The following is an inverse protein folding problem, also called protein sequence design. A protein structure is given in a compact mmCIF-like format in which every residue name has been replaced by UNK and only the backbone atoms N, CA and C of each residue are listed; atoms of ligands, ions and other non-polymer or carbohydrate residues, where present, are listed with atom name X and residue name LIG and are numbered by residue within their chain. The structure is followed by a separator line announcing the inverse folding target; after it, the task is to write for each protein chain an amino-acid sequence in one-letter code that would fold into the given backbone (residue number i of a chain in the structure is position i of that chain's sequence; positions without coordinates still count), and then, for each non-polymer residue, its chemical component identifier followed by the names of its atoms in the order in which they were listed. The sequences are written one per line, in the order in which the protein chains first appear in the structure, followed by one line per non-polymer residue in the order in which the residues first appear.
data_IF_248918102149
#
_entry.id   IF_248918102149
#
_cell.length_a   1.000
_cell.length_b   1.000
_cell.length_c   1.000
_cell.angle_alpha   90.00
_cell.angle_beta   90.00
_cell.angle_gamma   90.00
#
_symmetry.space_group_name_H-M   'P 1'
#
loop_
_entity.id
_entity.type
_entity.pdbx_description
1 polymer ?
#
# COMPACT_ATOMS: atom_id res chain seq x y z
N UNK A 1 -9.70 31.20 -17.26
CA UNK A 1 -10.45 29.56 -17.91
C UNK A 1 -11.14 29.78 -17.06
N UNK A 2 -12.47 28.90 -17.70
CA UNK A 2 -13.90 29.11 -17.33
C UNK A 2 -14.21 27.41 -17.42
N UNK A 3 -14.68 27.01 -15.80
CA UNK A 3 -15.82 25.62 -16.07
C UNK A 3 -16.60 25.39 -16.48
N UNK A 4 -17.49 25.58 -17.46
CA UNK A 4 -18.73 25.79 -17.12
C UNK A 4 -19.74 24.49 -18.07
N UNK A 5 -19.07 23.06 -17.91
CA UNK A 5 -19.43 22.00 -17.95
C UNK A 5 -20.84 21.88 -16.94
N UNK A 6 -22.01 21.42 -17.71
CA UNK A 6 -23.06 20.80 -17.03
C UNK A 6 -22.00 19.44 -16.37
N UNK A 7 -23.12 19.06 -15.29
CA UNK A 7 -22.82 17.75 -14.39
C UNK A 7 -22.97 15.92 -15.40
N UNK A 8 -23.17 16.28 -16.43
CA UNK A 8 -23.05 15.17 -17.87
C UNK A 8 -22.58 13.81 -16.71
N UNK A 9 -23.35 12.73 -17.16
CA UNK A 9 -23.64 11.33 -16.81
C UNK A 9 -21.73 11.11 -17.08
N UNK A 10 -21.19 11.57 -18.24
CA UNK A 10 -19.64 11.25 -18.68
C UNK A 10 -18.43 11.93 -18.11
N UNK A 11 -18.96 13.37 -17.52
CA UNK A 11 -18.07 13.96 -16.54
C UNK A 11 -18.40 13.33 -15.01
N UNK A 12 -19.68 12.91 -14.64
CA UNK A 12 -19.54 12.82 -13.42
C UNK A 12 -19.12 10.98 -13.19
N UNK A 13 -19.08 10.22 -14.43
CA UNK A 13 -17.99 8.86 -14.57
C UNK A 13 -16.59 8.90 -14.14
N UNK A 14 -16.29 10.14 -14.48
CA UNK A 14 -14.76 10.37 -14.92
C UNK A 14 -14.47 11.30 -13.47
N UNK A 15 -14.85 11.89 -12.83
CA UNK A 15 -14.91 12.31 -11.89
C UNK A 15 -15.09 11.40 -10.61
N UNK A 16 -15.83 10.61 -10.87
CA UNK A 16 -15.59 8.90 -9.63
C UNK A 16 -14.83 8.43 -9.13
N UNK A 17 -14.60 8.87 -10.34
CA UNK A 17 -13.25 7.52 -10.56
C UNK A 17 -13.12 6.03 -11.24
N UNK A 18 -14.45 5.38 -9.90
CA UNK A 18 -15.25 4.46 -10.18
C UNK A 18 -16.36 4.24 -10.23
N UNK A 19 -17.36 3.12 -9.32
CA UNK A 19 -19.07 3.47 -10.10
C UNK A 19 -19.33 4.65 -9.46
N UNK A 20 -20.02 5.15 -10.39
CA UNK A 20 -20.93 6.30 -10.02
C UNK A 20 -22.13 6.25 -9.61
N UNK A 21 -22.72 4.65 -9.19
CA UNK A 21 -23.90 5.16 -8.30
C UNK A 21 -23.16 4.77 -7.11
N UNK A 22 -21.99 4.19 -6.86
CA UNK A 22 -21.82 4.02 -5.46
C UNK A 22 -20.91 5.67 -5.09
N UNK A 23 -20.60 6.51 -6.13
CA UNK A 23 -19.99 7.89 -5.54
C UNK A 23 -20.47 8.84 -6.08
N UNK A 24 -21.84 8.98 -6.57
CA UNK A 24 -22.47 9.89 -7.03
C UNK A 24 -22.26 11.16 -5.87
N UNK A 25 -22.54 11.52 -4.91
CA UNK A 25 -22.04 12.34 -4.05
C UNK A 25 -20.86 13.01 -4.13
N UNK A 26 -20.26 12.04 -4.00
CA UNK A 26 -18.75 12.56 -4.25
C UNK A 26 -17.80 13.44 -5.83
N UNK A 27 -18.59 12.55 -6.62
CA UNK A 27 -18.26 13.04 -8.52
C UNK A 27 -19.30 14.72 -8.47
N UNK A 28 -20.83 14.43 -7.89
CA UNK A 28 -21.12 16.04 -7.71
C UNK A 28 -20.47 17.28 -6.94
N UNK A 29 -19.60 16.50 -6.33
CA UNK A 29 -18.74 17.46 -5.13
C UNK A 29 -17.57 18.65 -5.37
N UNK A 30 -16.70 17.00 -6.24
CA UNK A 30 -15.97 17.34 -7.74
C UNK A 30 -16.26 18.43 -8.30
N UNK A 31 -17.72 17.69 -8.90
CA UNK A 31 -17.78 18.93 -10.14
C UNK A 31 -18.41 20.24 -9.45
N UNK A 32 -19.18 20.70 -8.44
CA UNK A 32 -19.32 21.76 -7.55
C UNK A 32 -17.69 22.76 -7.38
N UNK A 33 -16.35 21.90 -6.60
CA UNK A 33 -15.11 22.39 -6.94
C UNK A 33 -14.85 22.85 -8.29
N UNK A 34 -14.80 21.93 -9.02
CA UNK A 34 -14.60 22.83 -10.56
C UNK A 34 -15.02 23.86 -10.84
N UNK A 35 -16.40 23.96 -10.97
CA UNK A 35 -17.08 25.24 -11.14
C UNK A 35 -17.00 26.58 -9.88
N UNK A 36 -16.35 25.77 -8.98
CA UNK A 36 -16.08 27.51 -7.98
C UNK A 36 -14.52 27.79 -8.06
N UNK A 37 -13.62 26.54 -8.77
CA UNK A 37 -12.29 27.19 -8.81
C UNK A 37 -11.87 27.46 -10.03
N UNK A 38 -13.01 27.21 -10.90
CA UNK A 38 -12.64 27.99 -12.28
C UNK A 38 -14.20 28.85 -12.68
N UNK A 39 -14.36 29.56 -11.57
CA UNK A 39 -15.25 30.48 -12.01
C UNK A 39 -14.91 31.55 -12.36
N UNK A 40 -15.40 32.23 -13.33
CA UNK A 40 -15.12 34.01 -13.71
C UNK A 40 -16.78 35.15 -12.65
N UNK A 41 -17.36 34.24 -12.38
CA UNK A 41 -18.83 35.10 -11.64
C UNK A 41 -18.40 35.52 -10.32
N UNK A 42 -18.41 37.11 -10.21
CA UNK A 42 -18.03 38.02 -8.71
C UNK A 42 -18.88 37.17 -7.96
N UNK A 43 -18.26 37.21 -6.43
CA UNK A 43 -18.64 37.05 -5.02
C UNK A 43 -19.95 37.93 -5.06
N UNK A 44 -21.03 37.26 -4.97
CA UNK A 44 -22.27 37.13 -4.81
C UNK A 44 -22.87 36.05 -3.73
N UNK A 45 -23.18 36.51 -2.04
CA UNK A 45 -23.15 35.21 -1.05
C UNK A 45 -24.91 34.30 -1.50
N UNK A 46 -25.35 35.54 -2.02
CA UNK A 46 -26.50 34.61 -2.37
C UNK A 46 -26.59 33.60 -3.66
N UNK A 47 -25.22 33.57 -4.41
CA UNK A 47 -24.88 32.69 -5.97
C UNK A 47 -24.53 31.57 -4.99
N UNK A 48 -24.40 30.09 -5.22
CA UNK A 48 -23.86 29.06 -4.83
C UNK A 48 -22.64 29.11 -5.38
N UNK A 49 -22.49 29.19 -7.22
CA UNK A 49 -21.39 28.95 -8.14
C UNK A 49 -20.98 30.52 -7.95
N UNK A 50 -20.20 30.80 -6.96
CA UNK A 50 -19.60 32.13 -7.19
C UNK A 50 -17.90 31.70 -6.78
N UNK A 51 -16.61 32.90 -7.60
CA UNK A 51 -15.53 32.32 -7.89
C UNK A 51 -14.89 32.80 -6.30
N UNK A 52 -13.74 31.36 -5.77
CA UNK A 52 -12.85 31.62 -4.70
C UNK A 52 -11.98 31.86 -4.72
N UNK A 53 -11.55 33.21 -4.30
CA UNK A 53 -10.54 33.96 -4.36
C UNK A 53 -9.45 33.24 -3.15
N UNK A 54 -8.37 32.74 -4.09
CA UNK A 54 -7.13 31.96 -3.58
C UNK A 54 -6.20 32.56 -4.03
N UNK A 55 -4.94 32.56 -2.91
CA UNK A 55 -3.71 32.53 -3.33
C UNK A 55 -2.70 31.59 -4.38
N UNK A 56 -2.03 31.51 -5.10
CA UNK A 56 -1.31 30.49 -5.67
C UNK A 56 0.22 30.66 -5.29
N UNK A 57 0.49 29.35 -4.90
CA UNK A 57 -0.35 28.17 -4.44
C UNK A 57 -1.14 28.34 -3.40
N UNK A 58 -2.75 27.47 -3.11
CA UNK A 58 -3.09 27.21 -2.01
C UNK A 58 -3.14 26.26 -1.33
N UNK A 59 -3.58 26.35 -0.07
CA UNK A 59 -3.92 24.99 0.51
C UNK A 59 -5.42 24.43 1.24
N UNK A 60 -5.27 23.37 1.64
CA UNK A 60 -6.49 23.38 1.95
C UNK A 60 -7.65 23.73 3.04
N UNK A 61 -6.73 24.75 3.79
CA UNK A 61 -7.15 25.52 5.23
C UNK A 61 -7.87 27.13 3.94
N UNK A 62 -6.71 27.31 2.99
CA UNK A 62 -6.83 28.48 2.53
C UNK A 62 -8.30 28.19 1.85
N UNK A 63 -8.64 27.02 0.94
CA UNK A 63 -9.30 27.08 0.30
C UNK A 63 -11.01 26.78 1.57
N UNK A 64 -10.83 25.77 2.40
CA UNK A 64 -11.58 26.19 3.60
C UNK A 64 -12.31 27.23 3.93
N UNK A 65 -11.64 27.90 4.24
CA UNK A 65 -11.63 29.50 4.96
C UNK A 65 -12.38 30.37 3.51
N UNK A 66 -12.29 30.51 2.11
CA UNK A 66 -12.72 30.44 1.31
C UNK A 66 -13.76 30.31 0.74
N UNK A 67 -14.35 29.18 0.81
CA UNK A 67 -15.33 28.42 0.71
C UNK A 67 -16.39 28.38 1.69
N UNK A 68 -16.33 27.98 2.64
CA UNK A 68 -17.22 28.04 3.62
C UNK A 68 -17.06 29.70 4.34
N UNK A 69 -18.62 29.78 5.25
CA UNK A 69 -18.82 30.55 6.03
C UNK A 69 -17.60 30.49 7.46
N UNK A 70 -17.54 31.83 8.31
CA UNK A 70 -17.06 31.86 9.56
C UNK A 70 -17.16 30.92 10.67
N UNK A 71 -18.36 30.46 10.60
CA UNK A 71 -18.24 29.18 11.84
C UNK A 71 -18.98 27.85 10.70
N UNK A 72 -17.88 27.69 9.96
CA UNK A 72 -17.34 26.32 9.59
C UNK A 72 -16.43 25.59 10.62
N UNK A 73 -17.10 24.65 11.23
CA UNK A 73 -15.95 23.80 12.01
C UNK A 73 -14.99 23.50 11.29
N UNK A 74 -13.72 23.70 11.88
CA UNK A 74 -12.59 23.55 11.87
C UNK A 74 -11.53 21.92 12.09
N UNK A 75 -12.66 21.10 13.18
CA UNK A 75 -12.28 19.97 13.22
C UNK A 75 -12.55 19.11 12.50
N UNK A 76 -12.42 17.50 12.70
CA UNK A 76 -12.70 16.40 11.93
C UNK A 76 -14.04 16.17 12.11
N UNK A 77 -14.84 15.99 12.62
CA UNK A 77 -16.45 15.40 12.61
C UNK A 77 -17.42 16.19 11.93
N UNK A 78 -18.19 15.43 11.42
CA UNK A 78 -19.24 16.04 10.76
C UNK A 78 -19.63 17.07 10.84
N UNK A 79 -19.88 18.99 10.07
CA UNK A 79 -20.66 19.48 10.69
C UNK A 79 -21.55 19.58 11.05
N UNK A 80 -21.80 19.69 11.98
CA UNK A 80 -23.51 19.60 12.15
C UNK A 80 -23.84 21.01 11.45
N UNK A 81 -25.19 21.07 11.89
CA UNK A 81 -26.31 22.19 11.17
C UNK A 81 -26.07 23.30 11.89
N UNK A 82 -25.47 23.94 11.13
CA UNK A 82 -25.33 25.55 12.07
C UNK A 82 -25.85 27.07 10.72
N UNK A 83 -24.88 27.86 10.85
CA UNK A 83 -25.37 28.92 9.46
C UNK A 83 -25.80 28.71 8.76
N UNK A 84 -27.14 29.01 8.18
CA UNK A 84 -28.03 28.85 6.66
C UNK A 84 -27.35 29.30 5.90
N UNK A 85 -26.24 30.04 5.55
CA UNK A 85 -25.43 30.74 4.67
C UNK A 85 -24.23 29.92 3.80
N UNK A 86 -23.92 28.84 5.12
CA UNK A 86 -22.65 27.97 4.94
C UNK A 86 -23.05 26.94 3.85
N UNK A 87 -22.06 26.88 3.09
CA UNK A 87 -22.12 25.99 1.64
C UNK A 87 -22.19 24.69 2.04
N UNK A 88 -21.92 24.49 3.67
CA UNK A 88 -22.13 22.48 3.57
C UNK A 88 -23.48 21.93 3.91
N UNK A 89 -24.63 23.06 4.44
CA UNK A 89 -25.76 22.86 4.36
C UNK A 89 -26.44 22.70 3.74
N UNK A 90 -25.89 22.96 2.48
CA UNK A 90 -26.91 22.71 0.94
C UNK A 90 -26.29 21.12 0.93
N UNK A 91 -27.93 20.89 0.44
CA UNK A 91 -28.51 19.47 -0.22
C UNK A 91 -27.66 19.08 -1.65
N UNK A 92 -27.52 17.96 -2.16
CA UNK A 92 -27.24 17.69 -3.59
C UNK A 92 -28.06 18.64 -4.35
N UNK A 93 -29.44 18.57 -4.36
CA UNK A 93 -30.48 18.85 -4.98
C UNK A 93 -30.26 20.35 -4.69
N UNK A 94 -29.93 21.39 -4.00
CA UNK A 94 -29.52 22.43 -3.59
C UNK A 94 -28.69 22.86 -5.05
N UNK A 95 -27.52 21.90 -4.64
CA UNK A 95 -26.57 22.53 -5.96
C UNK A 95 -27.31 22.38 -7.29
N UNK A 96 -27.50 21.12 -7.30
CA UNK A 96 -28.34 20.90 -8.73
C UNK A 96 -29.26 21.45 -9.26
N UNK A 97 -29.98 22.10 -8.15
CA UNK A 97 -31.26 22.98 -8.96
C UNK A 97 -30.98 24.76 -9.26
N UNK A 98 -30.07 25.14 -8.93
CA UNK A 98 -29.75 26.65 -9.37
C UNK A 98 -29.54 26.83 -10.84
N UNK A 99 -30.00 27.57 -10.97
CA UNK A 99 -30.11 28.29 -12.71
C UNK A 99 -28.72 27.76 -13.24
N UNK A 100 -27.43 28.19 -12.93
CA UNK A 100 -26.64 27.65 -13.45
C UNK A 100 -25.93 26.90 -13.65
N UNK A 101 -26.35 25.76 -12.59
CA UNK A 101 -26.25 24.23 -12.98
C UNK A 101 -26.27 23.44 -14.42
N UNK A 102 -26.95 24.32 -14.90
CA UNK A 102 -27.52 23.93 -16.92
C UNK A 102 -28.29 22.93 -16.82
N UNK A 103 -28.79 22.49 -15.66
CA UNK A 103 -29.36 21.12 -15.63
C UNK A 103 -31.26 21.24 -14.94
N UNK A 104 -32.08 20.41 -15.74
CA UNK A 104 -33.37 19.95 -15.30
C UNK A 104 -33.37 18.68 -14.24
N UNK A 105 -33.50 18.57 -13.25
CA UNK A 105 -33.66 17.39 -12.27
C UNK A 105 -34.18 16.70 -12.76
N UNK A 106 -35.35 16.85 -12.99
CA UNK A 106 -35.76 15.25 -13.62
C UNK A 106 -35.27 14.94 -15.10
N UNK A 107 -34.92 15.41 -15.23
CA UNK A 107 -34.36 14.86 -16.96
C UNK A 107 -33.05 14.93 -16.59
N UNK A 108 -32.19 14.93 -15.63
CA UNK A 108 -31.01 14.09 -15.16
C UNK A 108 -30.94 13.65 -14.56
N UNK A 109 -32.11 12.97 -13.20
CA UNK A 109 -32.67 11.84 -12.92
C UNK A 109 -32.85 10.99 -13.89
N UNK A 110 -33.33 11.12 -15.42
CA UNK A 110 -34.10 10.47 -15.93
C UNK A 110 -32.57 9.55 -16.99
N UNK A 111 -31.59 10.64 -16.91
CA UNK A 111 -30.15 10.35 -17.45
C UNK A 111 -29.32 8.97 -16.50
N UNK A 112 -29.47 9.31 -15.20
CA UNK A 112 -28.90 8.72 -14.26
C UNK A 112 -29.62 7.04 -13.98
N UNK A 113 -31.06 7.22 -14.17
CA UNK A 113 -31.83 6.13 -14.45
C UNK A 113 -31.01 4.81 -15.53
N UNK A 114 -31.02 5.45 -16.48
CA UNK A 114 -30.40 4.62 -17.98
C UNK A 114 -28.65 4.25 -17.17
N UNK A 115 -28.29 4.59 -16.24
CA UNK A 115 -27.15 4.01 -15.68
C UNK A 115 -26.83 3.43 -14.69
N UNK A 116 -28.53 2.80 -13.88
CA UNK A 116 -28.57 1.68 -13.14
C UNK A 116 -28.35 2.05 -11.74
N UNK A 117 -28.79 3.56 -11.50
CA UNK A 117 -29.07 4.34 -10.20
C UNK A 117 -30.82 4.52 -10.25
N UNK A 118 -31.22 3.87 -9.35
CA UNK A 118 -32.82 3.47 -9.03
C UNK A 118 -33.25 5.13 -8.75
N UNK A 119 -34.81 5.69 -8.92
CA UNK A 119 -35.44 6.96 -8.68
C UNK A 119 -35.58 6.97 -7.10
N UNK A 120 -35.89 5.56 -6.45
CA UNK A 120 -35.89 6.03 -4.84
C UNK A 120 -34.60 5.91 -4.28
N UNK A 121 -33.64 5.62 -5.04
CA UNK A 121 -32.31 6.01 -4.66
C UNK A 121 -31.81 7.03 -4.16
N UNK A 122 -31.45 7.37 -5.73
CA UNK A 122 -31.60 8.94 -6.32
C UNK A 122 -32.05 10.31 -5.20
N UNK A 123 -33.16 9.86 -5.47
CA UNK A 123 -34.30 10.80 -4.25
C UNK A 123 -33.98 10.69 -2.67
N UNK A 124 -33.19 9.40 -2.42
CA UNK A 124 -31.90 10.00 -0.82
C UNK A 124 -31.24 10.60 -0.54
N UNK A 125 -30.24 10.02 -2.12
CA UNK A 125 -28.98 10.77 -2.41
C UNK A 125 -29.37 12.40 -2.29
N UNK A 126 -29.70 12.45 -3.50
CA UNK A 126 -30.30 14.29 -3.44
C UNK A 126 -30.63 14.75 -2.03
N UNK A 127 -31.14 14.82 -1.03
CA UNK A 127 -31.26 14.71 0.42
C UNK A 127 -30.28 14.89 1.14
N UNK A 128 -29.01 14.40 0.80
CA UNK A 128 -27.41 14.28 1.42
C UNK A 128 -27.13 15.81 1.00
N UNK A 129 -26.64 15.92 2.77
CA UNK A 129 -25.13 17.28 2.61
C UNK A 129 -24.33 17.37 1.83
N UNK A 130 -24.28 17.94 1.08
CA UNK A 130 -23.04 17.90 -0.21
C UNK A 130 -21.27 17.81 0.65
N UNK A 131 -21.01 18.84 1.05
CA UNK A 131 -20.24 19.34 1.99
C UNK A 131 -20.32 18.75 3.55
N UNK A 132 -21.64 18.47 3.92
CA UNK A 132 -21.45 18.05 5.31
C UNK A 132 -21.17 17.10 5.92
N UNK A 133 -19.60 16.72 5.52
CA UNK A 133 -18.88 15.80 5.49
C UNK A 133 -17.68 16.21 6.25
N UNK A 134 -16.76 14.84 6.08
CA UNK A 134 -15.38 14.73 7.43
C UNK A 134 -14.78 15.78 6.53
N UNK A 135 -13.44 16.77 7.38
CA UNK A 135 -12.21 17.57 6.85
C UNK A 135 -11.46 16.73 5.58
N UNK A 136 -11.12 15.13 6.46
CA UNK A 136 -10.37 14.21 5.54
C UNK A 136 -10.93 13.88 4.31
N UNK A 137 -12.01 13.48 3.82
CA UNK A 137 -13.24 13.98 2.89
C UNK A 137 -12.97 14.88 1.91
N UNK A 138 -13.26 16.06 2.56
CA UNK A 138 -12.98 16.93 2.06
C UNK A 138 -11.44 17.20 0.99
N UNK A 139 -10.21 16.95 2.22
CA UNK A 139 -8.94 17.42 1.51
C UNK A 139 -8.74 16.15 0.75
N UNK A 140 -9.30 15.00 0.50
CA UNK A 140 -8.66 13.70 0.17
C UNK A 140 -9.89 13.97 -1.54
N UNK A 141 -10.74 15.04 -2.03
CA UNK A 141 -11.42 15.08 -3.09
C UNK A 141 -10.24 16.78 -3.53
N UNK A 142 -9.44 17.58 -2.79
CA UNK A 142 -8.63 17.83 -3.77
C UNK A 142 -7.50 17.26 -3.87
N UNK A 143 -7.15 16.39 -3.82
CA UNK A 143 -6.13 15.16 -4.36
C UNK A 143 -6.79 14.44 -5.14
N UNK A 144 -8.13 14.05 -5.61
CA UNK A 144 -8.29 13.66 -6.25
C UNK A 144 -8.56 14.54 -7.94
N UNK A 145 -8.88 15.61 -7.51
CA UNK A 145 -8.64 16.93 -8.41
C UNK A 145 -7.17 16.94 -9.20
N UNK A 146 -6.38 16.65 -7.80
CA UNK A 146 -4.90 16.82 -8.52
C UNK A 146 -4.65 15.68 -9.26
N UNK A 147 -4.87 14.46 -8.80
CA UNK A 147 -4.89 12.85 -9.87
C UNK A 147 -5.82 13.13 -11.11
N UNK A 148 -6.97 13.84 -11.38
CA UNK A 148 -7.50 13.70 -12.43
C UNK A 148 -6.64 14.70 -13.26
N UNK A 149 -5.77 15.35 -13.04
CA UNK A 149 -5.32 16.53 -13.64
C UNK A 149 -5.93 17.85 -13.67
N UNK A 150 -6.83 18.32 -12.76
CA UNK A 150 -7.24 19.37 -12.52
C UNK A 150 -6.91 20.36 -11.33
N UNK A 151 -5.77 19.97 -11.10
CA UNK A 151 -4.90 21.25 -10.07
C UNK A 151 -3.64 20.05 -10.37
N UNK A 152 -2.59 21.06 -9.64
CA UNK A 152 -1.34 20.72 -9.61
C UNK A 152 -0.99 20.79 -8.14
N UNK A 153 -0.51 19.34 -7.57
CA UNK A 153 -0.02 19.59 -5.99
C UNK A 153 1.47 20.05 -6.17
N UNK A 154 2.11 20.47 -5.36
CA UNK A 154 3.46 20.48 -4.93
C UNK A 154 3.67 20.68 -3.15
N UNK A 155 3.95 19.54 -2.56
CA UNK A 155 4.10 19.64 -1.43
C UNK A 155 2.28 19.11 -0.71
N UNK A 156 2.35 20.25 0.07
CA UNK A 156 0.78 20.21 0.80
C UNK A 156 -0.05 21.69 0.14
N UNK A 157 0.55 22.36 -0.87
CA UNK A 157 -0.44 23.27 -1.74
C UNK A 157 -0.70 22.62 -3.25
N UNK A 158 -1.83 23.05 -3.62
CA UNK A 158 -2.51 22.97 -5.14
C UNK A 158 -2.27 23.96 -5.73
N UNK A 159 -1.89 24.30 -7.02
CA UNK A 159 -2.47 24.94 -8.01
C UNK A 159 -3.43 24.90 -9.11
N UNK A 160 -4.22 25.95 -9.63
CA UNK A 160 -5.29 25.56 -10.89
C UNK A 160 -4.00 25.61 -11.80
N UNK A 161 -4.52 24.23 -12.70
CA UNK A 161 -3.88 24.04 -14.22
C UNK A 161 -4.29 25.35 -15.04
N UNK A 162 -3.39 25.69 -16.36
CA UNK A 162 -3.51 26.44 -17.10
C UNK A 162 -4.14 25.61 -18.62
N UNK A 163 -4.77 24.65 -18.26
CA UNK A 163 -5.28 23.94 -19.31
C UNK A 163 -5.86 22.60 -18.83
N UNK A 164 -7.07 22.59 -19.40
CA UNK A 164 -7.79 21.04 -18.36
C UNK A 164 -7.15 20.08 -18.84
N UNK A 165 -7.44 18.93 -18.17
CA UNK A 165 -6.95 17.02 -18.76
C UNK A 165 -7.53 16.86 -19.55
N UNK A 166 -7.03 15.97 -20.75
CA UNK A 166 -8.10 15.56 -21.81
C UNK A 166 -8.36 14.44 -21.42
N UNK A 167 -9.84 14.29 -21.49
CA UNK A 167 -10.95 13.07 -21.34
C UNK A 167 -9.99 11.68 -21.51
N UNK A 168 -10.14 10.54 -20.57
CA UNK A 168 -9.41 9.61 -20.43
C UNK A 168 -10.83 8.89 -21.89
N UNK A 169 -9.81 8.81 -22.86
CA UNK A 169 -10.13 7.47 -24.09
C UNK A 169 -9.94 6.37 -23.51
N UNK A 170 -10.50 5.37 -23.53
CA UNK A 170 -10.51 3.90 -23.20
C UNK A 170 -8.87 3.20 -23.28
N UNK A 171 -8.14 3.60 -23.07
CA UNK A 171 -6.67 3.11 -22.96
C UNK A 171 -5.54 3.72 -22.33
N UNK A 172 -5.34 2.82 -21.10
CA UNK A 172 -4.04 3.28 -20.18
C UNK A 172 -3.70 2.08 -20.21
N UNK A 173 -3.11 1.66 -20.78
CA UNK A 173 -1.96 0.23 -20.85
C UNK A 173 -1.30 0.32 -19.54
N UNK A 174 -1.40 -0.61 -18.51
CA UNK A 174 -0.79 -0.84 -17.30
C UNK A 174 0.09 -1.92 -17.66
N UNK A 175 1.34 -1.02 -18.37
CA UNK A 175 2.52 -1.86 -18.80
C UNK A 175 3.52 -1.54 -17.41
N UNK A 176 4.23 -2.65 -16.99
CA UNK A 176 5.23 -2.76 -15.80
C UNK A 176 4.67 -2.53 -14.32
N UNK A 177 3.77 -3.44 -13.75
CA UNK A 177 3.98 -4.27 -12.54
C UNK A 177 5.27 -5.55 -12.69
N UNK A 178 5.99 -5.04 -11.61
CA UNK A 178 7.16 -5.90 -11.86
C UNK A 178 6.53 -6.65 -10.73
N UNK A 179 6.05 -7.63 -11.23
CA UNK A 179 5.40 -8.87 -9.91
C UNK A 179 5.21 -10.06 -11.22
N UNK A 180 4.99 -11.43 -10.64
CA UNK A 180 4.71 -12.98 -11.84
C UNK A 180 3.93 -12.37 -12.78
N UNK A 181 4.12 -12.54 -14.23
CA UNK A 181 3.44 -11.75 -15.06
C UNK A 181 2.03 -12.41 -15.80
N UNK A 182 1.05 -12.72 -14.23
CA UNK A 182 0.17 -13.19 -14.01
C UNK A 182 -0.80 -12.11 -13.55
N UNK A 183 0.04 -11.45 -12.48
CA UNK A 183 -0.32 -10.52 -11.53
C UNK A 183 -0.80 -8.64 -12.34
N UNK A 184 -0.42 -8.72 -13.42
CA UNK A 184 -1.02 -7.39 -14.12
C UNK A 184 -1.96 -7.81 -15.01
N UNK A 185 -2.03 -9.28 -15.59
CA UNK A 185 -3.41 -9.73 -16.17
C UNK A 185 -4.47 -9.57 -14.98
N UNK A 186 -3.63 -9.81 -13.70
CA UNK A 186 -5.03 -10.44 -12.66
C UNK A 186 -5.47 -8.71 -11.99
N UNK A 187 -4.50 -8.25 -12.41
CA UNK A 187 -5.11 -6.56 -11.71
C UNK A 187 -5.74 -5.95 -12.68
N UNK A 188 -5.17 -6.33 -14.33
CA UNK A 188 -6.53 -5.86 -15.59
C UNK A 188 -7.69 -6.33 -15.19
N UNK A 189 -8.35 -7.75 -15.11
CA UNK A 189 -9.24 -8.22 -14.78
C UNK A 189 -10.18 -7.88 -13.49
N UNK A 190 -9.36 -7.25 -12.41
CA UNK A 190 -9.62 -6.70 -11.04
C UNK A 190 -10.29 -5.66 -11.24
N UNK A 191 -9.55 -4.60 -12.05
CA UNK A 191 -9.96 -3.47 -12.44
C UNK A 191 -11.28 -3.61 -13.60
N UNK A 192 -11.17 -4.24 -14.62
CA UNK A 192 -12.51 -4.83 -15.50
C UNK A 192 -13.84 -4.94 -15.09
N UNK A 193 -14.42 -4.45 -15.44
CA UNK A 193 -15.99 -4.47 -15.48
C UNK A 193 -16.78 -5.21 -16.57
N UNK A 194 -17.67 -6.26 -16.34
CA UNK A 194 -18.30 -7.36 -17.38
C UNK A 194 -19.52 -6.99 -17.28
N UNK A 195 -20.55 -6.39 -18.42
CA UNK A 195 -21.65 -5.74 -18.29
C UNK A 195 -21.62 -4.51 -17.62
N UNK A 196 -21.08 -3.79 -17.53
CA UNK A 196 -21.31 -2.79 -16.67
C UNK A 196 -21.16 -2.99 -14.83
N UNK A 197 -20.89 -3.95 -14.25
CA UNK A 197 -20.92 -4.47 -13.11
C UNK A 197 -19.54 -4.90 -12.85
N UNK A 198 -18.73 -4.57 -11.66
CA UNK A 198 -17.44 -5.34 -10.87
C UNK A 198 -17.72 -6.92 -10.28
N UNK A 199 -17.47 -7.67 -11.15
CA UNK A 199 -17.55 -9.10 -10.87
C UNK A 199 -15.77 -9.65 -10.39
N UNK A 200 -15.13 -9.18 -10.18
CA UNK A 200 -13.61 -9.13 -9.51
C UNK A 200 -13.00 -8.26 -8.80
N UNK A 201 -12.86 -9.04 -7.46
CA UNK A 201 -12.70 -8.92 -5.87
C UNK A 201 -11.39 -8.68 -5.67
N UNK A 202 -10.52 -8.08 -4.94
CA UNK A 202 -8.97 -8.03 -4.51
C UNK A 202 -9.81 -8.19 -2.72
N UNK A 203 -9.80 -9.18 -2.45
CA UNK A 203 -10.09 -8.99 -0.57
C UNK A 203 -8.48 -9.35 -0.44
N UNK A 204 -7.60 -8.34 0.59
CA UNK A 204 -6.44 -8.38 0.95
C UNK A 204 -6.84 -7.77 2.37
N UNK A 205 -6.16 -9.11 3.50
CA UNK A 205 -6.15 -8.45 4.47
C UNK A 205 -5.50 -7.58 5.14
N UNK A 206 -5.48 -6.59 5.25
CA UNK A 206 -4.56 -5.27 5.87
C UNK A 206 -4.39 -5.27 7.25
N UNK A 207 -3.32 -5.38 7.96
CA UNK A 207 -3.00 -5.51 9.44
C UNK A 207 -2.23 -4.20 9.87
N UNK A 208 -2.47 -2.80 8.75
CA UNK A 208 -1.76 -1.89 9.14
C UNK A 208 -3.22 -0.94 9.91
N UNK A 209 -3.10 -0.58 11.16
CA UNK A 209 -4.66 0.33 11.80
C UNK A 209 -4.37 1.25 10.74
N UNK A 210 -5.64 1.43 10.47
CA UNK A 210 -6.68 2.65 9.88
C UNK A 210 -6.31 4.18 9.82
N UNK A 211 -5.77 4.73 11.24
CA UNK A 211 -5.34 5.70 11.64
C UNK A 211 -3.80 5.99 10.98
N UNK A 212 -2.76 4.73 10.17
CA UNK A 212 -1.38 4.59 9.99
C UNK A 212 -1.41 4.94 8.53
N UNK A 213 -2.80 4.40 7.73
CA UNK A 213 -3.21 4.58 6.38
C UNK A 213 -2.63 5.52 5.96
N UNK A 214 -2.83 6.94 5.97
CA UNK A 214 -2.68 8.42 5.65
C UNK A 214 -1.19 8.29 5.19
N UNK A 215 -0.70 8.06 6.41
CA UNK A 215 0.95 8.30 6.76
C UNK A 215 1.33 7.12 6.15
N UNK A 216 1.18 6.28 5.80
CA UNK A 216 1.87 5.39 4.96
C UNK A 216 1.70 5.76 3.52
N UNK A 217 0.71 5.66 2.71
CA UNK A 217 0.82 6.95 1.65
C UNK A 217 1.44 8.20 1.89
N UNK A 218 1.36 9.36 2.94
CA UNK A 218 2.36 10.09 2.64
C UNK A 218 3.49 9.60 2.82
N UNK A 219 4.23 9.01 3.53
CA UNK A 219 5.86 8.37 3.20
C UNK A 219 5.65 7.81 1.87
N UNK A 220 4.66 6.84 1.35
CA UNK A 220 5.33 6.45 -0.60
C UNK A 220 5.52 7.69 -1.41
N UNK A 221 4.81 8.43 -1.15
CA UNK A 221 4.65 9.55 -2.25
C UNK A 221 5.92 10.67 -1.91
N UNK A 222 5.99 10.69 -0.47
CA UNK A 222 8.03 11.05 -0.18
C UNK A 222 9.03 10.80 -0.43
N UNK A 223 8.91 9.02 -0.78
CA UNK A 223 9.50 8.27 -1.50
C UNK A 223 10.02 8.19 -2.94
N UNK A 224 9.12 8.55 -3.84
CA UNK A 224 8.47 8.75 -4.64
C UNK A 224 9.39 10.19 -5.40
N UNK A 225 8.87 11.09 -4.69
CA UNK A 225 9.91 13.01 -4.70
C UNK A 225 11.30 12.70 -4.42
N UNK A 226 11.33 11.49 -3.73
CA UNK A 226 12.87 11.50 -3.47
C UNK A 226 13.36 10.67 -4.22
N UNK A 227 13.29 9.88 -4.90
CA UNK A 227 13.56 8.46 -5.83
C UNK A 227 13.55 9.45 -7.30
N UNK A 228 12.64 10.87 -7.30
CA UNK A 228 12.46 11.59 -9.01
C UNK A 228 14.04 12.35 -9.03
N UNK A 229 14.85 12.35 -7.83
CA UNK A 229 15.92 13.18 -7.81
C UNK A 229 17.09 12.70 -8.01
N UNK A 230 18.48 13.56 -8.47
CA UNK A 230 19.42 13.16 -9.37
C UNK A 230 20.85 13.73 -8.31
N UNK A 231 21.07 13.09 -7.32
CA UNK A 231 21.15 11.55 -6.88
C UNK A 231 20.10 11.58 -6.15
N UNK A 232 19.64 10.30 -5.82
CA UNK A 232 18.39 9.82 -5.02
C UNK A 232 19.14 10.69 -3.46
N UNK A 233 18.16 11.61 -2.62
CA UNK A 233 18.84 11.89 -1.28
C UNK A 233 18.49 10.06 -0.28
N UNK A 234 19.76 10.73 0.86
CA UNK A 234 19.47 9.64 1.90
C UNK A 234 18.37 10.70 2.75
N UNK A 235 17.97 9.74 3.91
CA UNK A 235 17.10 9.87 4.67
C UNK A 235 17.06 9.98 5.99
N UNK A 236 16.54 10.42 6.88
CA UNK A 236 16.90 9.96 8.55
C UNK A 236 15.57 9.85 8.90
N UNK A 237 15.01 8.53 9.02
CA UNK A 237 13.91 7.57 9.74
C UNK A 237 14.03 7.99 11.68
N UNK A 238 13.18 8.37 11.57
CA UNK A 238 12.62 7.95 13.50
C UNK A 238 11.18 6.95 13.00
N UNK A 239 12.02 5.73 13.90
CA UNK A 239 11.15 4.71 13.91
C UNK A 239 10.70 3.41 14.67
N UNK A 240 10.17 2.99 15.25
CA UNK A 240 9.20 2.30 16.33
C UNK A 240 9.78 0.56 16.09
N UNK A 241 11.03 0.75 17.04
CA UNK A 241 11.34 -0.77 16.57
C UNK A 241 10.86 -2.08 17.92
N UNK A 242 9.80 -3.19 17.24
CA UNK A 242 9.27 -3.73 18.03
C UNK A 242 10.27 -5.03 18.63
N UNK A 243 11.42 -5.19 17.76
CA UNK A 243 12.70 -5.83 18.84
C UNK A 243 13.07 -5.24 19.92
N UNK A 244 13.35 -3.84 20.27
CA UNK A 244 13.89 -3.16 20.94
C UNK A 244 12.48 -2.73 22.01
N UNK A 245 11.16 -2.54 21.32
CA UNK A 245 10.47 -1.79 22.18
C UNK A 245 10.39 -0.11 22.46
N UNK A 246 10.95 0.70 21.43
CA UNK A 246 11.88 1.75 21.30
C UNK A 246 12.00 2.37 20.05
N UNK A 247 11.88 3.68 20.31
CA UNK A 247 11.72 4.96 19.06
C UNK A 247 13.45 4.44 18.73
N UNK A 248 14.18 4.63 17.38
CA UNK A 248 15.31 4.90 16.73
C UNK A 248 15.47 5.42 15.84
N UNK A 249 16.56 6.28 15.93
CA UNK A 249 16.89 7.16 14.93
C UNK A 249 18.23 6.65 14.01
N UNK A 250 17.87 6.60 12.67
CA UNK A 250 18.60 5.74 11.59
C UNK A 250 18.46 6.84 10.18
N UNK A 251 20.54 6.44 9.84
CA UNK A 251 20.53 7.91 8.15
C UNK A 251 20.52 6.63 7.86
N UNK A 252 19.64 6.25 6.63
CA UNK A 252 19.63 5.16 5.34
C UNK A 252 19.15 5.82 4.15
N UNK A 253 20.06 5.17 2.95
CA UNK A 253 19.24 5.27 1.63
C UNK A 253 18.45 4.19 1.23
N UNK A 254 17.31 4.91 0.99
CA UNK A 254 15.85 4.06 0.30
C UNK A 254 16.34 3.31 -0.83
N UNK A 255 16.39 2.59 -1.03
CA UNK A 255 16.47 1.70 -2.05
C UNK A 255 15.16 1.60 -3.13
N UNK A 256 13.76 0.68 -2.16
CA UNK A 256 13.36 0.20 -3.33
C UNK A 256 11.83 0.10 -1.84
N UNK A 257 10.34 -0.08 -2.35
CA UNK A 257 9.35 -0.44 -1.86
C UNK A 257 8.84 -1.62 -1.43
N UNK A 258 8.23 -3.01 -1.10
CA UNK A 258 7.48 -4.17 -0.95
C UNK A 258 6.54 -4.00 -0.09
N UNK A 259 5.89 -5.01 -0.61
CA UNK A 259 4.33 -5.38 -0.03
C UNK A 259 4.25 -7.03 -0.11
N UNK A 260 4.57 -6.93 1.22
CA UNK A 260 4.92 -8.49 1.68
C UNK A 260 4.13 -9.04 3.02
N UNK A 261 3.16 -9.58 3.03
CA UNK A 261 2.69 -10.07 4.19
C UNK A 261 1.51 -9.07 4.97
N UNK A 262 0.81 -8.75 4.04
CA UNK A 262 -0.03 -7.72 4.66
C UNK A 262 0.49 -6.09 4.75
N UNK A 263 1.90 -5.81 4.76
CA UNK A 263 2.30 -4.76 4.95
C UNK A 263 3.15 -4.12 4.17
N UNK A 264 3.41 -2.43 4.00
CA UNK A 264 4.51 -2.20 3.34
C UNK A 264 5.81 -1.80 3.79
N UNK A 265 6.72 -2.20 3.12
CA UNK A 265 8.48 -2.51 3.48
C UNK A 265 8.94 -1.30 2.74
N UNK A 266 9.88 -0.57 3.30
CA UNK A 266 11.03 -0.02 2.97
C UNK A 266 12.55 -0.60 2.79
N UNK A 267 12.58 -1.80 1.68
CA UNK A 267 14.10 -2.00 1.81
C UNK A 267 15.04 -1.17 1.99
N UNK A 268 16.12 -0.34 2.74
CA UNK A 268 16.90 0.42 2.98
C UNK A 268 18.57 -0.29 3.30
N UNK A 269 19.85 1.02 2.80
CA UNK A 269 20.78 0.35 3.18
C UNK A 269 21.52 1.84 3.99
N UNK A 270 22.15 1.09 5.21
CA UNK A 270 22.27 2.13 5.88
C UNK A 270 22.88 2.19 7.47
N UNK A 271 22.60 2.63 8.44
CA UNK A 271 22.30 2.47 9.91
C UNK A 271 21.97 1.68 10.74
N UNK A 272 22.84 0.50 11.24
CA UNK A 272 22.05 -0.52 12.15
C UNK A 272 22.31 -0.56 12.97
N UNK A 273 21.35 0.00 14.11
CA UNK A 273 21.20 0.63 15.60
C UNK A 273 21.52 -0.94 16.24
N UNK A 274 21.84 -2.28 15.81
CA UNK A 274 22.72 -3.60 16.08
C UNK A 274 23.94 -3.86 16.58
N UNK A 275 24.49 -3.38 15.69
CA UNK A 275 26.19 -3.51 16.06
C UNK A 275 26.50 -2.16 16.66
N UNK A 276 27.56 -2.53 17.43
CA UNK A 276 28.64 -1.44 17.90
C UNK A 276 29.58 -0.50 16.91
N UNK A 277 29.15 -1.18 15.84
CA UNK A 277 30.39 -1.11 14.52
C UNK A 277 29.93 -0.04 13.63
N UNK A 278 30.66 0.82 13.08
CA UNK A 278 30.50 2.34 11.80
C UNK A 278 29.61 1.38 10.25
N UNK A 279 29.11 -0.23 10.63
CA UNK A 279 29.28 -0.51 9.32
C UNK A 279 27.64 -0.65 8.74
N UNK A 280 27.55 0.17 7.90
CA UNK A 280 25.92 -0.01 6.74
C UNK A 280 25.59 -1.66 6.40
N UNK A 281 24.20 -1.38 6.99
CA UNK A 281 24.01 -2.81 6.24
C UNK A 281 22.33 -2.62 6.01
N UNK A 282 22.00 -3.68 5.64
CA UNK A 282 20.32 -3.88 4.89
C UNK A 282 19.46 -3.72 6.22
N UNK A 283 18.55 -3.30 6.12
CA UNK A 283 16.82 -3.78 6.67
C UNK A 283 15.57 -3.37 5.87
N UNK A 284 15.03 -3.90 6.12
CA UNK A 284 13.23 -3.66 6.04
C UNK A 284 12.81 -2.80 7.21
N UNK A 285 12.12 -2.03 6.80
CA UNK A 285 11.37 -1.34 7.45
C UNK A 285 9.92 -0.94 7.37
N UNK A 286 9.27 -1.31 8.06
CA UNK A 286 7.70 -1.08 8.06
C UNK A 286 6.89 0.23 7.73
N UNK A 287 6.44 0.58 7.12
CA UNK A 287 5.97 1.80 6.86
C UNK A 287 5.24 2.50 7.77
N UNK A 288 4.15 1.63 8.41
CA UNK A 288 3.51 1.88 9.16
C UNK A 288 3.67 2.12 10.60
N UNK A 289 5.47 1.54 11.07
CA UNK A 289 6.08 2.18 12.20
C UNK A 289 7.09 2.87 11.85
N UNK A 290 6.92 3.83 10.97
CA UNK A 290 7.87 5.21 10.95
C UNK A 290 7.01 6.56 10.93
N UNK A 291 7.34 7.07 12.27
CA UNK A 291 7.32 8.13 12.93
C UNK A 291 7.50 9.53 12.34
N UNK A 292 8.59 9.45 11.52
CA UNK A 292 9.31 10.30 10.64
C UNK A 292 9.94 10.00 9.69
N UNK A 293 10.10 10.92 8.51
CA UNK A 293 10.94 10.51 7.60
C UNK A 293 11.06 12.46 6.73
N UNK A 294 12.67 12.51 6.88
CA UNK A 294 13.56 13.80 6.47
C UNK A 294 14.45 12.91 5.52
N UNK A 295 14.60 14.09 4.23
CA UNK A 295 15.41 13.79 3.18
C UNK A 295 16.36 14.69 3.77
N UNK A 296 17.98 13.91 3.77
CA UNK A 296 19.12 14.70 3.98
C UNK A 296 19.70 15.26 2.82
N UNK A 297 20.60 16.36 2.64
CA UNK A 297 21.47 16.28 1.63
C UNK A 297 22.42 15.32 2.17
N UNK A 298 23.30 15.04 0.40
CA UNK A 298 24.48 14.27 0.92
C UNK A 298 26.17 15.05 1.42
N UNK A 299 25.85 16.32 1.79
CA UNK A 299 27.01 17.21 2.62
C UNK A 299 26.25 17.35 4.15
N UNK A 300 25.47 16.33 4.46
CA UNK A 300 24.68 16.47 5.73
C UNK A 300 25.89 15.68 6.81
N UNK A 301 26.15 16.40 7.71
CA UNK A 301 27.03 15.68 9.18
C UNK A 301 26.87 14.42 8.94
N UNK A 302 25.46 14.30 9.54
CA UNK A 302 24.70 13.35 10.18
C UNK A 302 24.82 11.86 9.03
N UNK A 303 24.80 11.95 7.96
CA UNK A 303 24.92 10.95 6.34
C UNK A 303 26.39 10.51 7.02
N UNK A 304 26.65 9.04 6.93
CA UNK A 304 27.46 8.30 7.45
C UNK A 304 28.84 8.33 6.53
N UNK A 305 30.03 8.20 6.69
CA UNK A 305 31.57 8.68 5.90
C UNK A 305 31.28 7.87 4.88
N UNK A 306 30.98 6.88 4.94
CA UNK A 306 30.79 4.91 4.35
C UNK A 306 29.91 5.22 3.28
N UNK A 307 28.67 6.16 3.18
CA UNK A 307 27.48 5.98 2.56
C UNK A 307 27.90 7.26 1.90
N UNK A 308 28.47 8.43 2.05
CA UNK A 308 29.03 9.49 1.52
C UNK A 308 30.39 9.22 0.82
N UNK A 309 31.07 8.21 0.64
CA UNK A 309 31.61 7.30 -0.35
C UNK A 309 31.17 6.46 -1.10
N UNK A 310 30.21 5.47 -0.97
CA UNK A 310 29.52 4.75 -1.86
C UNK A 310 29.25 5.63 -2.54
N UNK A 311 28.44 7.06 -2.67
CA UNK A 311 27.87 8.15 -3.32
C UNK A 311 29.04 8.73 -4.07
N UNK A 312 29.78 9.12 -3.87
CA UNK A 312 31.35 9.24 -4.54
C UNK A 312 31.44 8.51 -5.40
N UNK A 313 31.79 7.13 -4.97
CA UNK A 313 31.98 6.25 -6.36
C UNK A 313 31.16 5.69 -6.88
N UNK A 314 29.75 5.87 -6.97
CA UNK A 314 28.36 5.86 -7.81
C UNK A 314 28.24 4.35 -7.51
N UNK A 315 28.65 3.79 -6.17
CA UNK A 315 28.35 2.44 -5.56
C UNK A 315 27.39 2.23 -5.15
N UNK A 316 26.06 2.99 -4.93
CA UNK A 316 24.87 2.79 -3.82
C UNK A 316 24.05 2.16 -4.29
N UNK A 317 23.19 1.24 -3.45
CA UNK A 317 22.38 -0.33 -3.65
C UNK A 317 21.63 0.17 -5.13
N UNK A 318 21.31 -0.86 -5.96
CA UNK A 318 20.04 -0.81 -6.48
C UNK A 318 19.09 -1.66 -6.54
N UNK A 319 17.77 -1.90 -6.55
CA UNK A 319 16.80 -2.58 -6.42
C UNK A 319 17.26 -3.80 -7.20
N UNK A 320 17.73 -3.60 -8.29
CA UNK A 320 18.05 -5.17 -8.92
C UNK A 320 19.15 -5.73 -7.88
N UNK A 321 19.40 -5.43 -7.17
CA UNK A 321 20.26 -5.97 -5.91
C UNK A 321 20.10 -6.80 -5.13
N UNK A 322 18.51 -5.82 -4.78
CA UNK A 322 17.40 -6.88 -3.88
C UNK A 322 16.80 -7.96 -4.44
N UNK A 323 16.24 -7.58 -5.58
CA UNK A 323 15.31 -8.48 -6.47
C UNK A 323 16.23 -10.22 -6.53
N UNK A 324 17.60 -9.56 -6.77
CA UNK A 324 18.54 -10.62 -6.99
C UNK A 324 18.56 -11.64 -5.62
N UNK A 325 18.79 -10.75 -4.39
CA UNK A 325 19.04 -11.72 -3.20
C UNK A 325 17.54 -12.21 -3.17
N UNK A 326 17.00 -11.88 -3.35
CA UNK A 326 15.42 -12.07 -2.81
C UNK A 326 15.43 -13.93 -3.67
N UNK A 327 15.50 -13.46 -4.64
CA UNK A 327 15.41 -15.08 -5.59
C UNK A 327 16.34 -16.27 -5.05
N UNK A 328 17.73 -15.99 -4.58
CA UNK A 328 18.40 -16.75 -4.04
C UNK A 328 18.04 -17.78 -3.25
N UNK A 329 17.13 -17.67 -2.40
CA UNK A 329 16.76 -18.06 -1.03
C UNK A 329 15.30 -17.40 -0.30
N UNK A 330 14.62 -18.52 -0.17
CA UNK A 330 13.17 -18.12 0.65
C UNK A 330 13.27 -16.84 1.84
N UNK A 331 12.89 -15.99 1.41
CA UNK A 331 13.01 -14.87 2.78
C UNK A 331 12.73 -13.60 2.56
N UNK A 332 11.94 -13.09 3.22
CA UNK A 332 11.83 -11.08 2.48
C UNK A 332 13.26 -10.52 3.47
N UNK A 333 13.59 -10.99 4.98
CA UNK A 333 14.81 -10.66 5.42
C UNK A 333 16.30 -10.93 4.05
N UNK A 334 16.16 -10.61 3.54
CA UNK A 334 16.93 -11.08 1.85
C UNK A 334 18.65 -11.07 2.73
N UNK A 335 18.49 -10.09 3.75
CA UNK A 335 20.33 -9.37 4.00
C UNK A 335 20.51 -10.35 4.69
N UNK A 336 19.93 -11.44 5.07
CA UNK A 336 20.48 -12.87 6.72
C UNK A 336 20.79 -13.97 5.75
N UNK A 337 21.75 -14.79 6.36
CA UNK A 337 22.26 -16.02 5.47
C UNK A 337 21.79 -16.99 4.95
N UNK A 338 21.49 -17.31 3.49
CA UNK A 338 21.07 -18.13 3.24
C UNK A 338 21.09 -19.79 3.73
N UNK A 339 20.51 -20.52 4.13
CA UNK A 339 21.01 -21.78 4.14
C UNK A 339 19.46 -23.04 3.71
N UNK A 340 20.49 -23.80 3.46
CA UNK A 340 19.51 -25.57 3.52
C UNK A 340 19.10 -25.92 4.27
N UNK A 341 17.48 -26.08 4.06
CA UNK A 341 16.66 -26.80 4.97
C UNK A 341 16.03 -27.81 4.38
N UNK A 342 15.80 -29.35 5.33
CA UNK A 342 14.87 -30.50 4.51
C UNK A 342 13.43 -30.73 5.30
N UNK A 343 12.36 -30.66 4.29
CA UNK A 343 11.21 -30.90 4.78
C UNK A 343 10.52 -32.22 4.42
N UNK A 344 10.09 -32.82 4.94
CA UNK A 344 9.26 -33.91 5.37
C UNK A 344 7.48 -32.80 4.93
N UNK A 345 6.88 -33.85 4.29
CA UNK A 345 5.06 -33.69 4.29
C UNK A 345 4.86 -35.09 4.22
N UNK A 346 4.20 -35.64 4.98
CA UNK A 346 2.96 -36.34 4.37
C UNK A 346 2.32 -36.42 3.09
N UNK A 347 2.26 -38.05 2.81
CA UNK A 347 1.36 -38.22 1.14
C UNK A 347 0.83 -37.32 0.91
N UNK A 348 -0.22 -37.14 1.90
CA UNK A 348 -1.56 -36.68 0.88
C UNK A 348 -1.50 -35.48 1.02
N UNK A 349 -0.92 -34.86 2.22
CA UNK A 349 -1.30 -33.07 2.30
C UNK A 349 0.00 -32.87 1.15
N UNK A 350 1.12 -33.28 0.81
CA UNK A 350 2.08 -32.93 -0.54
C UNK A 350 1.23 -33.10 -1.42
N UNK A 351 0.46 -34.10 -1.92
CA UNK A 351 -0.47 -34.61 -3.06
C UNK A 351 -1.60 -33.23 -3.31
N UNK A 352 -2.30 -32.99 -2.13
CA UNK A 352 -3.20 -31.91 -2.06
C UNK A 352 -2.96 -30.45 -1.83
N UNK A 353 -1.89 -30.15 -1.34
CA UNK A 353 -1.58 -28.66 -1.03
C UNK A 353 -0.14 -28.54 -1.34
N UNK A 354 0.95 -29.39 -1.63
CA UNK A 354 2.45 -28.71 -1.67
C UNK A 354 2.66 -29.19 -3.70
N UNK A 355 2.27 -30.12 -3.57
CA UNK A 355 2.76 -30.96 -5.38
C UNK A 355 2.07 -29.96 -6.42
N UNK A 356 2.75 -29.43 -7.36
CA UNK A 356 2.23 -28.79 -8.01
C UNK A 356 1.72 -27.48 -8.42
N UNK A 357 2.24 -26.45 -6.98
CA UNK A 357 2.20 -25.38 -6.89
C UNK A 357 3.61 -24.58 -6.60
N UNK A 358 3.37 -23.50 -6.72
CA UNK A 358 4.82 -22.52 -6.47
C UNK A 358 5.06 -21.68 -5.48
N UNK A 359 6.44 -22.29 -5.31
CA UNK A 359 6.52 -21.71 -3.81
C UNK A 359 7.42 -20.95 -3.60
N UNK A 360 8.60 -21.59 -4.29
CA UNK A 360 10.18 -20.58 -4.65
C UNK A 360 10.94 -21.39 -5.22
N UNK A 361 11.90 -20.63 -6.38
CA UNK A 361 12.46 -21.63 -7.66
C UNK A 361 13.18 -22.61 -7.31
N UNK A 362 14.05 -22.24 -5.63
CA UNK A 362 14.89 -23.45 -5.08
C UNK A 362 14.33 -24.42 -4.08
N UNK A 363 12.63 -24.31 -4.25
CA UNK A 363 12.30 -25.29 -3.35
C UNK A 363 11.63 -26.71 -4.69
N UNK A 364 12.17 -27.74 -4.28
CA UNK A 364 12.68 -28.97 -4.87
C UNK A 364 12.49 -30.48 -4.33
N UNK A 365 11.59 -30.96 -5.07
CA UNK A 365 11.37 -32.54 -4.72
C UNK A 365 12.63 -33.45 -4.47
N UNK A 366 13.23 -34.00 -3.48
CA UNK A 366 13.91 -34.72 -3.17
C UNK A 366 13.70 -36.53 -3.00
N UNK A 367 14.49 -37.43 -3.43
CA UNK A 367 14.33 -38.76 -2.81
C UNK A 367 14.82 -38.62 -1.71
N UNK A 368 14.17 -39.81 -0.68
CA UNK A 368 14.77 -40.46 0.63
C UNK A 368 16.20 -40.51 0.92
N UNK A 369 16.91 -41.55 -0.10
CA UNK A 369 17.85 -41.48 -0.16
C UNK A 369 19.09 -40.41 -0.34
N UNK A 370 18.54 -39.01 -1.39
CA UNK A 370 19.56 -37.78 -1.27
C UNK A 370 18.96 -37.06 0.07
N UNK A 371 18.18 -37.37 1.17
CA UNK A 371 18.06 -36.57 2.48
C UNK A 371 18.97 -37.32 3.18
N UNK A 372 19.22 -38.83 3.25
CA UNK A 372 19.72 -39.83 4.05
C UNK A 372 21.42 -38.80 3.69
N UNK A 373 21.62 -39.02 2.23
CA UNK A 373 23.04 -38.11 1.89
C UNK A 373 23.65 -37.13 3.07
N UNK A 374 22.49 -36.00 2.39
CA UNK A 374 22.37 -34.47 3.12
C UNK A 374 22.35 -34.71 4.58
N UNK A 375 21.91 -35.65 5.23
CA UNK A 375 22.23 -35.29 6.41
C UNK A 375 23.38 -36.05 7.43
N UNK A 376 24.44 -36.81 6.43
CA UNK A 376 25.50 -37.34 6.56
C UNK A 376 26.50 -35.62 6.15
N UNK A 377 26.16 -35.16 5.06
CA UNK A 377 27.16 -34.01 4.47
C UNK A 377 26.71 -32.86 5.58
N UNK A 378 25.61 -32.65 5.94
CA UNK A 378 25.43 -31.35 6.29
C UNK A 378 25.14 -31.44 8.44
N UNK A 379 25.76 -32.43 8.46
CA UNK A 379 25.57 -32.58 10.41
C UNK A 379 26.55 -33.53 10.72
N UNK A 380 27.86 -32.31 10.41
CA UNK A 380 28.72 -32.83 11.34
C UNK A 380 29.48 -33.61 12.68
N UNK A 381 28.68 -33.15 13.47
CA UNK A 381 28.13 -33.95 14.99
C UNK A 381 27.42 -34.62 14.84
N UNK A 382 28.32 -36.28 15.60
CA UNK A 382 27.73 -37.65 15.60
C UNK A 382 26.78 -38.22 15.65
N UNK A 383 26.41 -37.38 16.82
CA UNK A 383 25.32 -37.74 18.28
C UNK A 383 24.27 -37.11 17.15
N UNK A 384 24.14 -36.01 16.90
CA UNK A 384 23.40 -35.61 16.05
C UNK A 384 22.63 -36.07 15.01
N UNK A 385 23.83 -36.30 14.08
CA UNK A 385 23.80 -37.06 12.34
C UNK A 385 22.89 -38.29 12.83
N UNK A 386 23.29 -39.62 13.74
CA UNK A 386 22.91 -40.78 14.03
C UNK A 386 21.17 -40.50 14.53
N UNK A 387 21.23 -39.23 15.22
CA UNK A 387 19.92 -39.04 15.80
C UNK A 387 18.90 -38.79 14.32
N UNK A 388 19.29 -37.57 13.59
CA UNK A 388 18.48 -37.49 12.45
C UNK A 388 18.19 -38.48 11.65
N UNK A 389 19.58 -39.28 11.62
CA UNK A 389 19.21 -40.11 10.93
C UNK A 389 18.08 -41.66 11.31
N UNK A 390 17.92 -41.51 12.44
CA UNK A 390 16.93 -42.43 13.38
C UNK A 390 15.61 -42.42 12.71
N UNK A 391 15.56 -40.84 13.11
CA UNK A 391 14.00 -39.97 12.83
C UNK A 391 13.62 -40.45 11.75
N UNK A 392 15.00 -40.07 10.17
CA UNK A 392 14.29 -40.26 9.04
C UNK A 392 14.07 -41.79 8.96
N UNK A 393 14.36 -42.79 9.44
CA UNK A 393 14.17 -44.08 9.41
C UNK A 393 12.60 -44.63 10.05
N UNK A 394 12.42 -43.99 10.85
CA UNK A 394 10.88 -44.04 11.45
C UNK A 394 9.79 -43.46 10.90
N UNK A 395 10.12 -42.97 9.46
CA UNK A 395 9.33 -42.19 8.35
C UNK A 395 8.98 -42.81 7.61
N UNK A 396 7.99 -42.68 6.28
CA UNK A 396 7.68 -43.71 5.00
C UNK A 396 8.51 -43.49 4.14
N UNK A 397 9.42 -44.24 3.10
CA UNK A 397 9.98 -43.65 2.11
C UNK A 397 9.51 -43.21 1.22
N UNK A 398 7.70 -43.20 1.31
CA UNK A 398 7.07 -42.91 0.10
C UNK A 398 6.50 -41.29 0.94
N UNK A 399 6.27 -40.67 1.85
CA UNK A 399 6.33 -39.45 2.33
C UNK A 399 7.24 -38.38 1.21
N UNK A 400 7.15 -37.22 1.21
CA UNK A 400 7.44 -36.68 -0.28
C UNK A 400 8.54 -35.23 1.13
N UNK A 401 9.64 -35.33 0.23
CA UNK A 401 10.92 -34.29 0.94
C UNK A 401 11.53 -33.70 0.09
N UNK A 402 11.51 -32.77 0.45
CA UNK A 402 11.81 -31.40 -0.38
C UNK A 402 13.06 -30.67 -0.06
N UNK A 403 13.85 -30.36 -0.11
CA UNK A 403 15.18 -29.04 -0.34
C UNK A 403 14.78 -27.62 -0.51
N UNK A 404 14.98 -26.39 0.51
CA UNK A 404 14.56 -25.63 -0.14
C UNK A 404 15.67 -24.76 0.78
N UNK A 405 16.67 -23.37 0.09
CA UNK A 405 17.13 -22.78 0.52
C UNK A 405 16.40 -21.49 1.34
N UNK A 406 16.82 -20.91 2.91
CA UNK A 406 16.19 -20.25 3.44
C UNK A 406 16.95 -18.92 4.26
N UNK A 407 16.17 -17.61 4.40
CA UNK A 407 16.71 -16.73 4.92
C UNK A 407 16.96 -17.20 6.38
N UNK A 408 18.05 -17.35 6.89
CA UNK A 408 18.21 -17.70 9.05
C UNK A 408 17.54 -16.77 9.22
N UNK A 409 16.79 -17.30 10.56
CA UNK A 409 15.83 -16.37 11.49
C UNK A 409 14.77 -15.38 10.44
N UNK A 410 14.82 -15.30 9.54
CA UNK A 410 13.67 -14.77 8.76
C UNK A 410 12.27 -15.02 9.55
N UNK A 411 11.32 -14.52 9.88
CA UNK A 411 10.06 -14.40 11.05
C UNK A 411 9.23 -15.39 9.80
N UNK A 412 9.47 -14.40 8.55
CA UNK A 412 8.43 -14.96 7.69
C UNK A 412 8.08 -16.21 7.00
N UNK A 413 9.47 -16.78 7.02
CA UNK A 413 9.80 -18.71 6.94
C UNK A 413 9.15 -19.49 8.02
N UNK A 414 9.58 -18.82 9.63
CA UNK A 414 8.70 -19.22 10.12
C UNK A 414 7.37 -19.46 10.21
N UNK A 415 6.51 -17.97 10.10
CA UNK A 415 5.25 -18.25 10.09
C UNK A 415 4.81 -19.24 8.46
N UNK A 416 5.59 -19.54 7.77
CA UNK A 416 5.14 -20.65 6.96
C UNK A 416 5.05 -21.94 6.98
N UNK A 417 6.67 -22.29 8.11
CA UNK A 417 6.49 -23.80 8.42
C UNK A 417 5.26 -23.36 9.66
N UNK A 418 5.31 -22.65 10.29
CA UNK A 418 4.00 -22.89 11.56
C UNK A 418 2.93 -23.51 10.49
N UNK A 419 2.30 -22.60 9.39
CA UNK A 419 1.04 -22.86 8.62
C UNK A 419 1.08 -24.40 8.34
N UNK A 420 1.88 -25.05 8.22
CA UNK A 420 2.01 -26.49 7.60
C UNK A 420 2.34 -27.60 8.73
N UNK A 421 2.29 -27.23 10.14
CA UNK A 421 1.67 -28.06 10.98
C UNK A 421 0.56 -28.65 11.11
N UNK A 422 0.60 -29.51 11.59
CA UNK A 422 1.53 -30.56 12.01
C UNK A 422 1.98 -31.58 10.86
N UNK A 423 1.20 -31.43 9.23
CA UNK A 423 1.67 -32.09 7.98
C UNK A 423 3.19 -32.12 7.84
N UNK A 424 4.00 -30.99 8.43
CA UNK A 424 5.26 -30.68 7.29
C UNK A 424 6.45 -31.08 9.08
N UNK A 425 7.32 -31.54 8.36
CA UNK A 425 8.57 -31.91 9.63
C UNK A 425 9.57 -31.30 9.05
N UNK A 426 10.43 -30.60 9.74
CA UNK A 426 11.73 -29.84 9.79
C UNK A 426 12.95 -31.42 9.88
N UNK A 427 13.29 -31.42 8.57
CA UNK A 427 14.72 -32.75 9.41
C UNK A 427 16.27 -31.88 8.98
N UNK A 428 16.28 -30.81 8.89
CA UNK A 428 17.25 -30.18 8.44
C UNK A 428 17.39 -28.48 8.26
N UNK A 429 18.19 -27.83 9.10
CA UNK A 429 19.21 -28.32 10.01
C UNK A 429 18.90 -28.36 11.30
N UNK A 430 19.58 -29.03 11.98
CA UNK A 430 19.42 -29.53 12.94
C UNK A 430 18.84 -28.20 14.32
N UNK A 431 19.07 -27.16 14.30
CA UNK A 431 18.79 -26.35 14.91
C UNK A 431 18.10 -25.73 15.10
N UNK A 432 17.29 -25.49 13.41
CA UNK A 432 15.77 -25.46 12.95
C UNK A 432 14.95 -26.00 13.40
N UNK A 433 15.30 -27.50 13.34
CA UNK A 433 14.56 -28.73 13.86
C UNK A 433 14.01 -28.53 15.39
N UNK A 434 15.46 -28.20 16.17
CA UNK A 434 15.08 -28.37 17.71
C UNK A 434 13.98 -27.08 18.19
N UNK A 435 14.31 -26.09 17.84
CA UNK A 435 13.53 -24.67 17.72
C UNK A 435 12.01 -25.13 17.34
N UNK A 436 11.80 -25.38 16.48
CA UNK A 436 9.91 -26.22 16.16
C UNK A 436 9.81 -27.14 17.14
N UNK A 437 10.36 -28.09 17.40
CA UNK A 437 10.29 -28.93 18.27
C UNK A 437 10.11 -28.66 19.51
N UNK A 438 10.73 -27.38 20.43
CA UNK A 438 10.73 -26.76 21.08
C UNK A 438 9.62 -25.96 21.60
N UNK A 439 9.11 -25.12 20.54
CA UNK A 439 7.71 -24.55 20.16
C UNK A 439 6.45 -25.48 20.28
N UNK A 440 6.16 -26.63 19.61
CA UNK A 440 5.45 -27.94 19.92
C UNK A 440 5.09 -27.78 20.85
N UNK A 441 6.38 -28.50 21.55
CA UNK A 441 6.30 -28.94 22.55
C UNK A 441 5.26 -27.91 24.01
N UNK A 442 6.05 -26.68 23.65
CA UNK A 442 5.49 -25.51 24.51
C UNK A 442 3.85 -25.36 24.36
N UNK A 443 3.75 -25.62 22.91
CA UNK A 443 2.03 -25.13 22.42
C UNK A 443 1.07 -26.12 22.66
N UNK A 444 1.62 -27.77 23.04
CA UNK A 444 1.27 -28.42 23.64
C UNK A 444 0.78 -28.86 25.25
N UNK A 445 1.92 -27.82 25.88
CA UNK A 445 1.44 -27.76 27.40
C UNK A 445 0.41 -26.79 27.87
N UNK A 446 0.21 -25.67 26.46
CA UNK A 446 -1.22 -24.50 26.59
C UNK A 446 -2.30 -25.40 26.89
N UNK A 447 -2.41 -26.58 26.36
CA UNK A 447 -3.62 -27.36 25.89
C UNK A 447 -3.48 -28.98 27.03
N UNK A 448 -2.55 -28.70 27.92
CA UNK A 448 -2.54 -29.79 28.65
C UNK A 448 -3.02 -29.21 30.19
N UNK A 449 -4.57 -29.87 30.34
CA UNK A 449 -5.50 -29.45 31.33
C UNK A 449 -4.32 -30.25 32.63
#
# INVERSE_FOLDING_TARGET
MIFSEPPTVELLHWLARDSLKRNLPRAVRLWVWLRCLYSEVEVDPSHLFTQVVLPEPFSYADWRNAFFSDTHPTHEAIPALHDPGCRCVHTIADWLSTPDSGIQLSQWGRTLERHDIPPTHLEAILQQRLFGITRRSLSEDLQTLSELGWLKKSGQRYRRVTAFPDRPTESSNIDEIVTPPDLGAIVNHLCQRLNGEQRFFLHVDYIVPLDALDRVEDWIDQLKTGWEQTPVPPILLTYHSVKRQAIQQAVVYPVCVYYVQRAVYLCAWGESADEAAQQLDWRNYRLDRIQAMQPLSWSDAQVPALMQQAWKQRCLPHPSQVQEKMSEAWGFDFYQPAQMMVLRFDRWFDQAYVRGTVRHDRFEPISYSAVKSLIKTHTPDPERQQTLLRILAGRSRQDAYYVAHYRQNDPNVMHRLRAWRPKMEVLLPWELRQQITEEVQREAELYRD
#
